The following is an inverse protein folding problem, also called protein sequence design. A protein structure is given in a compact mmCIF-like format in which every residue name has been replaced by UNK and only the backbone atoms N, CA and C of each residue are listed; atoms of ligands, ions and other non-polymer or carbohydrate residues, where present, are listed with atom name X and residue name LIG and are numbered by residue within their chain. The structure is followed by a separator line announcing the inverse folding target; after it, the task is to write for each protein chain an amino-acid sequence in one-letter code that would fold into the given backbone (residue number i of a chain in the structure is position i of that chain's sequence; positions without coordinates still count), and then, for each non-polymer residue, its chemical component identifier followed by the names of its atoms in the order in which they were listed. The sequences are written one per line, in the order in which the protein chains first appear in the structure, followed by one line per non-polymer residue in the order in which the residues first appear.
data_IF_071806726935
#
_entry.id   IF_071806726935
#
_cell.length_a   1.000
_cell.length_b   1.000
_cell.length_c   1.000
_cell.angle_alpha   90.00
_cell.angle_beta   90.00
_cell.angle_gamma   90.00
#
_symmetry.space_group_name_H-M   'P 1'
#
loop_
_entity.id
_entity.type
_entity.pdbx_description
1 polymer ?
#
# COMPACT_ATOMS: atom_id res chain seq x y z
N UNK A 1 -12.11 0.75 34.79
CA UNK A 1 -11.33 1.22 33.93
C UNK A 1 -11.35 2.30 33.61
N UNK A 2 -10.00 3.66 34.13
CA UNK A 2 -10.21 4.79 33.64
C UNK A 2 -10.82 4.54 32.08
N UNK A 3 -10.88 5.54 31.53
CA UNK A 3 -11.11 5.84 29.97
C UNK A 3 -9.95 6.83 29.80
N UNK A 4 -9.23 6.11 29.17
CA UNK A 4 -7.91 7.45 29.02
C UNK A 4 -8.68 8.30 27.75
N UNK A 5 -8.49 9.85 27.35
CA UNK A 5 -8.88 10.52 26.47
C UNK A 5 -7.71 10.68 25.59
N UNK A 6 -6.92 9.85 25.47
CA UNK A 6 -5.49 10.07 24.35
C UNK A 6 -6.43 9.36 22.78
N UNK A 7 -6.10 10.50 22.03
CA UNK A 7 -6.34 9.89 20.76
C UNK A 7 -4.95 10.01 19.87
N UNK A 8 -4.74 8.77 19.61
CA UNK A 8 -3.57 8.42 18.50
C UNK A 8 -3.85 9.21 16.79
N UNK A 9 -2.88 9.89 16.45
CA UNK A 9 -3.31 10.47 15.10
C UNK A 9 -1.85 10.26 14.35
N UNK A 10 -1.18 9.10 14.87
CA UNK A 10 0.08 8.86 13.97
C UNK A 10 -0.19 7.27 13.50
N UNK A 11 -1.27 6.70 12.88
CA UNK A 11 -1.57 5.03 13.26
C UNK A 11 -1.86 4.84 11.18
N UNK A 12 -0.35 3.93 11.49
CA UNK A 12 -0.69 2.83 10.03
C UNK A 12 -1.42 1.89 9.81
N UNK A 13 -2.28 1.87 9.08
CA UNK A 13 -2.65 0.12 8.81
C UNK A 13 -2.19 -0.11 7.47
N UNK A 14 -2.57 -1.50 7.17
CA UNK A 14 -2.01 -2.04 5.66
C UNK A 14 -3.30 -3.34 5.75
N UNK A 15 -4.50 -2.99 5.38
CA UNK A 15 -5.65 -3.51 4.61
C UNK A 15 -5.69 -4.14 3.36
N UNK A 16 -6.00 -5.36 3.16
CA UNK A 16 -5.83 -6.16 2.50
C UNK A 16 -5.73 -6.40 1.05
N UNK A 17 -7.07 -5.59 0.82
CA UNK A 17 -7.33 -4.83 -0.34
C UNK A 17 -6.28 -4.21 -0.88
N UNK A 18 -5.34 -3.20 0.02
CA UNK A 18 -4.42 -2.49 -0.32
C UNK A 18 -3.25 -3.45 -0.94
N UNK A 19 -2.76 -3.98 0.22
CA UNK A 19 -1.77 -5.10 -0.18
C UNK A 19 -1.57 -5.72 -1.57
N UNK A 20 -2.87 -6.26 -2.06
CA UNK A 20 -3.55 -6.86 -3.06
C UNK A 20 -2.91 -5.47 -4.13
N UNK A 21 -3.62 -4.13 -4.15
CA UNK A 21 -3.51 -3.26 -5.11
C UNK A 21 -1.76 -2.93 -5.57
N UNK A 22 -1.30 -3.11 -4.38
CA UNK A 22 0.36 -2.99 -4.23
C UNK A 22 1.02 -4.03 -5.40
N UNK A 23 0.57 -5.63 -4.68
CA UNK A 23 1.36 -6.60 -5.54
C UNK A 23 0.85 -6.32 -7.32
N UNK A 24 -0.65 -6.05 -7.45
CA UNK A 24 -0.98 -5.88 -9.15
C UNK A 24 -0.31 -4.88 -9.95
N UNK A 25 -0.02 -3.72 -8.87
CA UNK A 25 0.72 -2.49 -9.46
C UNK A 25 2.68 -3.22 -9.39
N UNK A 26 3.01 -3.98 -8.75
CA UNK A 26 4.36 -4.75 -8.98
C UNK A 26 5.07 -3.64 -7.69
N UNK A 27 4.90 -3.50 -7.15
CA UNK A 27 5.24 -2.39 -5.49
C UNK A 27 5.23 -3.82 -4.52
N UNK A 28 6.51 -4.42 -4.36
CA UNK A 28 6.62 -5.80 -3.54
C UNK A 28 7.23 -5.40 -2.20
N UNK A 29 7.98 -4.30 -1.95
CA UNK A 29 8.54 -3.79 -0.39
C UNK A 29 8.05 -2.18 -0.50
N UNK A 30 7.56 -1.54 0.78
CA UNK A 30 8.02 -0.06 1.06
C UNK A 30 9.21 0.42 1.22
N UNK A 31 10.28 -0.43 1.96
CA UNK A 31 11.51 -0.36 1.61
C UNK A 31 12.14 -1.63 1.04
N UNK A 32 13.32 -1.08 0.10
CA UNK A 32 13.93 -2.58 -0.25
C UNK A 32 14.54 -3.73 0.07
N UNK A 33 13.52 -4.65 0.16
CA UNK A 33 14.10 -5.93 0.84
C UNK A 33 13.63 -6.12 2.35
N UNK A 34 12.52 -5.26 2.88
CA UNK A 34 11.76 -5.62 4.04
C UNK A 34 9.83 -5.37 3.48
N UNK A 35 9.36 -6.65 3.67
CA UNK A 35 8.25 -6.65 3.10
C UNK A 35 7.19 -6.29 4.12
N UNK A 36 6.23 -5.99 3.86
CA UNK A 36 4.60 -5.28 4.89
C UNK A 36 4.24 -6.12 5.77
N UNK A 37 4.79 -5.33 6.95
CA UNK A 37 4.19 -6.28 8.21
C UNK A 37 2.48 -6.78 8.23
N UNK A 38 2.48 -7.88 8.58
CA UNK A 38 1.05 -8.76 8.75
C UNK A 38 0.57 -7.76 9.50
N UNK A 39 -0.69 -7.25 9.11
CA UNK A 39 -1.56 -6.16 9.62
C UNK A 39 -3.10 -6.83 10.34
N UNK A 40 -3.17 -7.21 11.10
CA UNK A 40 -5.01 -7.20 11.58
C UNK A 40 -5.48 -6.60 12.84
N UNK A 41 -6.98 -6.55 12.38
CA UNK A 41 -7.60 -5.21 13.31
C UNK A 41 -7.17 -5.72 14.73
N UNK A 42 -7.02 -6.62 15.19
CA UNK A 42 -7.12 -7.56 16.53
C UNK A 42 -5.65 -7.50 17.27
N UNK A 43 -5.56 -7.40 16.67
CA UNK A 43 -3.93 -7.01 17.18
C UNK A 43 -3.62 -5.72 17.34
N UNK A 44 -4.15 -4.59 16.44
CA UNK A 44 -4.25 -3.41 16.67
C UNK A 44 -4.93 -2.57 17.25
N UNK A 45 -6.04 -3.42 17.92
CA UNK A 45 -7.28 -2.91 18.58
C UNK A 45 -6.20 -3.32 20.52
N UNK A 46 -5.83 -4.32 20.06
CA UNK A 46 -4.72 -4.80 21.87
C UNK A 46 -3.83 -3.89 22.41
N UNK A 47 -3.15 -3.61 20.57
CA UNK A 47 -2.05 -2.39 20.64
C UNK A 47 -2.70 -1.21 21.45
N UNK A 48 -3.45 -0.93 20.96
CA UNK A 48 -4.61 0.59 21.60
C UNK A 48 -4.87 0.54 23.11
N UNK A 49 -5.38 -0.94 23.42
CA UNK A 49 -5.60 -1.07 24.44
C UNK A 49 -4.72 -1.34 25.50
N UNK A 50 -3.56 -1.73 25.13
CA UNK A 50 -2.48 -1.62 26.28
C UNK A 50 -1.90 -0.70 26.30
N UNK A 51 -2.12 0.66 25.38
CA UNK A 51 -1.72 1.57 25.66
C UNK A 51 -2.47 3.15 25.69
N UNK A 52 -3.56 2.11 26.37
CA UNK A 52 -5.00 3.28 26.80
C UNK A 52 -5.05 4.29 25.62
N UNK A 53 -4.73 3.87 24.29
CA UNK A 53 -5.30 4.67 23.18
C UNK A 53 -7.18 4.31 22.70
N UNK A 54 -7.75 5.52 23.04
CA UNK A 54 -9.30 5.64 23.12
C UNK A 54 -9.97 5.53 21.62
N UNK A 55 -9.09 6.65 20.53
CA UNK A 55 -9.22 6.21 19.07
C UNK A 55 -8.02 6.85 18.58
N UNK A 56 -7.80 6.05 17.48
CA UNK A 56 -6.97 6.07 16.38
C UNK A 56 -7.57 6.95 15.35
N UNK A 57 -6.70 7.82 14.52
CA UNK A 57 -7.20 8.50 13.27
C UNK A 57 -6.33 7.41 12.82
N UNK A 58 -6.28 6.94 11.61
CA UNK A 58 -5.76 5.36 10.86
C UNK A 58 -5.30 6.43 9.57
N UNK A 59 -3.60 6.10 9.08
CA UNK A 59 -3.22 6.69 7.96
C UNK A 59 -3.15 4.99 6.88
N UNK A 60 -3.15 5.17 5.62
CA UNK A 60 -2.54 3.79 4.47
C UNK A 60 -1.14 3.95 4.86
N UNK A 61 -0.40 3.23 5.02
CA UNK A 61 1.02 3.09 5.13
C UNK A 61 2.04 3.33 4.12
N UNK A 62 3.00 4.07 3.71
CA UNK A 62 3.49 4.33 2.49
C UNK A 62 3.87 3.42 1.69
N UNK A 63 3.62 3.02 0.14
CA UNK A 63 3.59 4.45 -0.49
C UNK A 63 2.39 5.20 -0.24
N UNK A 64 1.18 4.87 0.29
CA UNK A 64 -0.31 5.52 0.08
C UNK A 64 -0.94 5.13 -1.34
N UNK A 65 -0.89 5.79 -2.15
CA UNK A 65 -1.86 5.59 -3.32
C UNK A 65 -0.76 5.43 -4.41
N UNK A 66 -1.09 4.12 -5.06
CA UNK A 66 -0.23 3.65 -5.91
C UNK A 66 -1.22 3.70 -7.20
N UNK A 67 -0.66 4.00 -8.85
CA UNK A 67 -1.25 3.73 -10.03
C UNK A 67 -0.73 2.69 -10.68
N UNK A 68 -1.67 2.16 -11.07
CA UNK A 68 -1.16 1.10 -12.15
C UNK A 68 -0.55 1.69 -13.56
N UNK A 69 1.39 1.96 -13.43
CA UNK A 69 1.87 1.86 -14.35
C UNK A 69 0.93 1.28 -15.96
N UNK A 70 0.90 2.28 -16.74
CA UNK A 70 0.17 1.74 -18.04
C UNK A 70 1.24 0.40 -18.39
N UNK A 71 0.95 -0.85 -18.72
CA UNK A 71 1.65 -1.70 -19.09
C UNK A 71 2.02 -1.69 -20.29
N UNK A 72 3.53 -0.98 -20.48
CA UNK A 72 3.76 -0.57 -22.31
C UNK A 72 3.99 -2.24 -22.80
N UNK A 73 3.15 -2.62 -23.63
CA UNK A 73 3.28 -3.81 -24.04
C UNK A 73 3.92 -3.40 -25.41
N UNK A 74 5.66 -3.72 -24.79
CA UNK A 74 6.74 -3.83 -26.00
C UNK A 74 6.32 -5.01 -26.71
N UNK A 75 5.58 -4.96 -27.63
CA UNK A 75 5.40 -5.54 -28.78
C UNK A 75 6.46 -5.12 -29.66
N UNK A 76 6.96 -6.50 -30.15
CA UNK A 76 8.39 -5.90 -30.97
C UNK A 76 8.03 -5.12 -31.59
N UNK A 77 8.45 -3.97 -32.04
CA UNK A 77 9.05 -2.71 -33.38
C UNK A 77 8.47 -3.57 -34.25
N UNK A 78 7.46 -4.16 -35.07
CA UNK A 78 7.86 -4.40 -36.45
C UNK A 78 8.73 -3.71 -37.80
N UNK A 79 9.55 -4.16 -38.29
CA UNK A 79 10.13 -3.67 -39.14
C UNK A 79 9.78 -1.93 -39.98
N UNK A 80 10.29 -1.06 -40.29
CA UNK A 80 9.67 0.23 -40.56
C UNK A 80 9.29 -0.48 -42.26
N UNK A 81 8.03 -0.02 -41.97
CA UNK A 81 7.74 -0.05 -42.88
C UNK A 81 7.57 0.85 -44.13
N UNK A 82 8.84 1.53 -44.63
CA UNK A 82 9.64 2.67 -45.46
C UNK A 82 9.31 2.14 -46.74
N UNK A 83 7.90 1.79 -47.39
CA UNK A 83 7.63 2.00 -48.89
C UNK A 83 6.57 2.22 -49.52
N UNK A 84 6.03 3.58 -49.78
CA UNK A 84 5.46 4.25 -50.91
C UNK A 84 6.20 5.49 -51.30
N UNK A 85 6.29 5.01 -52.31
CA UNK A 85 6.91 6.17 -53.46
C UNK A 85 7.53 5.28 -55.19
N UNK A 86 6.45 4.59 -55.54
CA UNK A 86 7.11 4.28 -57.01
C UNK A 86 5.63 4.56 -57.91
#
# INVERSE_FOLDING_TARGET
MESSNRIDVHHHIIPEPYLKALKDAGVDDPIKGVAYPQWDLDTDLEVMDRNGIQASIVSITAPGWVSRAARTQSGPLGPPTSTWLS
#
